data_IF_554134840460
#
_entry.id   IF_554134840460
#
_cell.length_a   1.000
_cell.length_b   1.000
_cell.length_c   1.000
_cell.angle_alpha   90.00
_cell.angle_beta   90.00
_cell.angle_gamma   90.00
#
_symmetry.space_group_name_H-M   'P 1'
#
loop_
_entity.id
_entity.type
_entity.pdbx_description
1 polymer ?
#
# COMPACT_ATOMS: atom_id res chain seq x y z
N UNK A 1 -3.57 21.60 -18.74
CA UNK A 1 -3.63 21.27 -20.23
C UNK A 1 -4.05 22.55 -20.95
N UNK A 2 -3.83 22.69 -22.22
CA UNK A 2 -4.46 23.93 -22.96
C UNK A 2 -3.81 23.42 -24.64
N UNK A 3 -4.90 23.87 -25.22
CA UNK A 3 -4.91 23.34 -26.54
C UNK A 3 -5.76 24.77 -27.40
N UNK A 4 -4.87 25.58 -28.04
CA UNK A 4 -5.61 26.25 -29.18
C UNK A 4 -5.20 26.28 -30.82
N UNK A 5 -6.65 26.14 -31.64
CA UNK A 5 -6.35 26.22 -33.06
C UNK A 5 -6.64 27.90 -34.34
N UNK A 6 -5.76 27.49 -34.61
CA UNK A 6 -5.76 29.06 -35.85
C UNK A 6 -5.72 28.34 -37.66
N UNK A 7 -6.91 28.23 -37.83
CA UNK A 7 -6.80 28.02 -39.10
C UNK A 7 -6.38 26.09 -38.89
N UNK A 8 -5.51 25.86 -39.53
CA UNK A 8 -5.26 24.56 -40.11
C UNK A 8 -4.38 23.95 -39.00
N UNK A 9 -3.61 25.20 -38.24
CA UNK A 9 -2.66 24.44 -37.27
C UNK A 9 -3.20 24.42 -35.70
N UNK A 10 -2.49 23.86 -35.22
CA UNK A 10 -3.00 22.95 -33.83
C UNK A 10 -1.67 23.40 -32.82
N UNK A 11 -1.77 24.01 -31.87
CA UNK A 11 -1.14 24.09 -30.35
C UNK A 11 -1.26 23.83 -29.15
N UNK A 12 -0.27 23.45 -28.38
CA UNK A 12 -0.98 23.04 -27.05
C UNK A 12 0.31 22.22 -26.28
N UNK A 13 -0.38 22.40 -24.78
CA UNK A 13 0.57 22.03 -24.05
C UNK A 13 -0.26 20.99 -22.87
N UNK A 14 0.47 20.10 -22.86
CA UNK A 14 -0.21 19.29 -21.02
C UNK A 14 1.07 18.60 -20.37
N UNK A 15 1.16 18.34 -19.45
CA UNK A 15 1.88 17.81 -18.23
C UNK A 15 1.57 16.59 -17.00
N UNK A 16 2.48 16.02 -16.95
CA UNK A 16 2.08 14.52 -16.25
C UNK A 16 3.07 14.45 -15.22
N UNK A 17 2.56 14.43 -13.94
CA UNK A 17 3.20 13.95 -12.80
C UNK A 17 3.55 12.29 -13.38
N UNK A 18 4.93 12.06 -12.65
CA UNK A 18 5.36 10.64 -13.50
C UNK A 18 5.71 10.11 -11.52
N UNK A 19 5.58 8.69 -11.95
CA UNK A 19 5.37 7.93 -11.00
C UNK A 19 7.06 8.14 -10.04
N UNK A 20 8.13 8.37 -10.95
CA UNK A 20 9.52 8.66 -10.34
C UNK A 20 9.62 10.12 -9.56
N UNK A 21 9.14 10.89 -9.36
CA UNK A 21 9.12 12.11 -9.26
C UNK A 21 9.34 13.34 -10.38
N UNK A 22 9.00 12.70 -10.78
CA UNK A 22 9.53 13.77 -12.12
C UNK A 22 8.11 14.80 -12.79
N UNK A 23 8.15 15.64 -12.96
CA UNK A 23 7.10 16.17 -14.22
C UNK A 23 7.71 16.33 -15.70
N UNK A 24 6.90 15.83 -16.53
CA UNK A 24 7.04 15.70 -18.21
C UNK A 24 5.88 16.70 -18.77
N UNK A 25 5.95 17.12 -18.77
CA UNK A 25 5.34 18.73 -20.08
C UNK A 25 5.84 18.60 -21.58
N UNK A 26 4.82 18.39 -21.71
CA UNK A 26 4.93 18.32 -23.29
C UNK A 26 4.41 19.66 -24.28
N UNK A 27 4.75 20.01 -24.99
CA UNK A 27 4.52 20.99 -25.77
C UNK A 27 4.20 20.74 -27.72
N UNK A 28 3.24 20.87 -27.98
CA UNK A 28 3.14 20.40 -29.13
C UNK A 28 2.40 21.35 -30.42
N UNK A 29 2.75 21.11 -31.76
CA UNK A 29 2.44 21.65 -32.57
C UNK A 29 1.90 20.54 -34.35
N UNK A 30 1.05 20.89 -34.33
CA UNK A 30 0.35 20.48 -35.31
C UNK A 30 0.03 21.20 -37.01
N UNK A 31 0.82 20.75 -38.00
CA UNK A 31 0.27 21.57 -39.19
C UNK A 31 0.39 20.39 -40.40
N UNK A 32 -0.20 21.61 -41.49
CA UNK A 32 -0.66 20.05 -43.00
C UNK A 32 1.02 20.01 -43.25
N UNK A 33 1.93 20.91 -43.04
CA UNK A 33 3.56 20.64 -43.89
C UNK A 33 4.61 20.16 -42.77
N UNK A 34 4.08 20.04 -41.54
CA UNK A 34 5.57 19.43 -40.80
C UNK A 34 4.48 18.43 -39.96
N UNK A 35 3.49 18.11 -40.09
CA UNK A 35 2.89 17.29 -39.35
C UNK A 35 2.51 17.40 -37.70
N UNK A 36 2.59 16.74 -36.93
CA UNK A 36 2.76 16.62 -35.64
C UNK A 36 4.48 16.58 -35.13
N UNK A 37 4.16 17.86 -34.49
CA UNK A 37 5.70 18.00 -33.40
C UNK A 37 5.62 17.84 -31.92
N UNK A 38 6.73 17.62 -31.36
CA UNK A 38 6.59 17.71 -29.65
C UNK A 38 7.80 17.80 -29.27
N UNK A 39 7.69 19.19 -28.36
CA UNK A 39 8.97 18.71 -27.10
C UNK A 39 8.69 18.49 -26.32
N UNK A 40 9.37 17.60 -25.79
CA UNK A 40 9.09 16.86 -24.34
C UNK A 40 10.13 17.76 -23.19
N UNK A 41 9.72 18.24 -22.01
CA UNK A 41 10.55 18.21 -21.00
C UNK A 41 10.43 17.74 -19.80
N UNK A 42 11.46 17.33 -18.95
CA UNK A 42 10.45 16.26 -17.41
C UNK A 42 12.07 16.85 -16.93
N UNK A 43 11.53 17.35 -15.65
CA UNK A 43 12.12 18.35 -14.65
C UNK A 43 11.75 17.37 -12.97
N UNK A 44 12.52 17.71 -12.45
CA UNK A 44 12.30 16.94 -10.97
C UNK A 44 11.16 17.79 -10.33
N UNK A 45 10.42 17.05 -9.81
CA UNK A 45 9.15 17.96 -8.98
C UNK A 45 9.55 18.25 -7.23
N UNK A 46 9.83 19.35 -6.92
CA UNK A 46 10.58 20.16 -5.58
C UNK A 46 8.79 19.32 -4.37
N UNK A 47 9.56 18.06 -4.45
CA UNK A 47 8.73 17.66 -3.36
C UNK A 47 8.96 17.95 -1.87
N UNK A 48 8.02 18.67 -1.35
CA UNK A 48 8.26 18.95 -0.32
C UNK A 48 8.37 18.18 1.08
N UNK A 49 9.59 17.78 0.96
CA UNK A 49 9.28 16.54 2.00
C UNK A 49 8.44 16.84 2.89
N UNK A 50 7.67 15.59 3.36
CA UNK A 50 6.85 15.34 3.93
C UNK A 50 7.54 15.11 5.29
N UNK A 51 7.48 15.50 6.48
CA UNK A 51 8.46 14.83 7.63
C UNK A 51 7.54 13.46 7.97
N UNK A 52 8.41 11.97 8.17
CA UNK A 52 7.97 11.11 8.68
C UNK A 52 7.21 11.19 9.28
N UNK A 53 6.04 10.68 9.64
CA UNK A 53 5.17 10.69 10.46
C UNK A 53 5.75 9.57 10.94
N UNK A 54 6.06 9.60 12.75
CA UNK A 54 6.78 8.83 13.59
C UNK A 54 5.55 7.18 13.72
N UNK A 55 5.65 6.23 13.39
CA UNK A 55 4.75 5.31 13.40
C UNK A 55 4.97 4.79 15.13
N UNK A 56 4.31 4.99 15.84
CA UNK A 56 4.14 5.14 17.40
C UNK A 56 4.45 3.44 17.39
N UNK A 57 4.85 2.59 17.60
CA UNK A 57 5.17 1.24 17.88
C UNK A 57 4.33 1.30 19.30
N UNK A 58 2.93 0.43 19.63
CA UNK A 58 2.85 0.30 20.54
C UNK A 58 3.37 -0.88 21.35
N UNK A 59 4.06 -1.34 22.49
CA UNK A 59 4.31 -2.74 22.79
C UNK A 59 2.96 -3.10 23.17
N UNK A 60 2.67 -4.53 22.44
CA UNK A 60 1.63 -5.55 22.36
C UNK A 60 2.23 -6.29 23.99
N UNK A 61 1.92 -6.00 25.06
CA UNK A 61 2.19 -6.62 26.04
C UNK A 61 0.86 -8.16 26.08
N UNK A 62 1.40 -9.39 25.94
CA UNK A 62 0.80 -10.29 26.09
C UNK A 62 1.03 -10.87 27.37
N UNK A 63 0.07 -11.20 28.23
CA UNK A 63 0.45 -11.91 29.17
C UNK A 63 0.38 -13.40 29.58
N UNK A 64 1.74 -13.89 29.81
CA UNK A 64 2.24 -15.30 29.62
C UNK A 64 1.21 -15.87 30.64
N UNK A 65 1.00 -16.71 29.57
CA UNK A 65 -0.23 -18.13 30.19
C UNK A 65 0.69 -19.32 30.91
N UNK A 66 0.59 -19.51 32.51
CA UNK A 66 1.44 -20.03 33.09
C UNK A 66 1.10 -21.56 32.88
N UNK A 67 1.79 -21.94 32.06
CA UNK A 67 1.37 -24.02 32.41
C UNK A 67 1.12 -24.64 33.74
N UNK A 68 -0.24 -24.94 33.52
CA UNK A 68 -0.77 -25.93 34.61
C UNK A 68 0.26 -27.26 33.96
N UNK A 69 0.46 -28.13 35.05
CA UNK A 69 1.00 -29.32 35.15
C UNK A 69 -0.29 -30.15 35.50
N UNK A 70 -0.62 -30.81 34.84
CA UNK A 70 -1.88 -32.03 34.55
C UNK A 70 -1.21 -32.93 35.61
N UNK A 71 -1.86 -33.32 36.97
CA UNK A 71 -1.23 -34.26 37.75
C UNK A 71 -1.91 -35.75 36.94
N UNK A 72 -0.76 -36.68 36.33
CA UNK A 72 -1.60 -37.87 36.13
C UNK A 72 -1.87 -38.85 36.95
N UNK A 73 -3.24 -39.37 37.20
CA UNK A 73 -3.92 -39.98 38.48
C UNK A 73 -3.84 -41.45 37.67
N UNK A 74 -3.15 -42.20 38.14
CA UNK A 74 -3.48 -43.72 37.69
C UNK A 74 -4.48 -44.39 37.98
N UNK A 75 -5.17 -44.83 37.30
CA UNK A 75 -6.24 -45.61 36.86
C UNK A 75 -6.49 -46.71 38.17
N UNK A 76 -7.40 -46.65 38.96
CA UNK A 76 -7.56 -47.70 40.00
C UNK A 76 -9.13 -47.88 39.72
N UNK A 77 -9.43 -49.15 39.61
CA UNK A 77 -10.52 -49.97 39.17
C UNK A 77 -11.66 -50.39 40.76
N UNK A 78 -13.40 -49.41 40.60
CA UNK A 78 -13.57 -49.60 41.84
C UNK A 78 -14.01 -51.31 41.67
N UNK A 79 -13.81 -51.88 43.30
CA UNK A 79 -14.14 -53.18 43.38
C UNK A 79 -15.66 -53.08 43.69
N UNK A 80 -16.62 -54.00 43.08
CA UNK A 80 -17.82 -53.89 43.46
C UNK A 80 -18.33 -55.28 44.61
N UNK A 81 -17.87 -54.34 45.81
CA UNK A 81 -18.86 -55.09 46.51
C UNK A 81 -20.23 -55.79 46.58
N UNK A 82 -20.49 -56.73 46.49
CA UNK A 82 -22.18 -56.91 46.22
C UNK A 82 -22.82 -57.44 47.36
N UNK A 83 -23.59 -56.39 47.93
CA UNK A 83 -24.97 -56.81 49.18
C UNK A 83 -25.50 -56.92 48.44
N UNK A 84 -26.39 -58.12 48.82
CA UNK A 84 -28.13 -58.70 49.52
C UNK A 84 -27.71 -60.13 49.46
N UNK A 85 -28.06 -60.33 50.79
CA UNK A 85 -29.23 -61.33 51.58
C UNK A 85 -29.74 -62.57 50.53
N UNK A 86 -29.70 -63.80 51.65
CA UNK A 86 -30.51 -64.92 51.01
C UNK A 86 -29.71 -65.84 51.61
#
# INVERSE_FOLDING_TARGET
>A
QQESRSGDVVTGSYSLVEPDGTRRVVEYTADPVNGFNAVVHREPLAVKAVAPVAKIAAPLAYPAVAKVAAPYAPYGYPAYGKAILG
#
